data_IF_368110210493
#
_entry.id   IF_368110210493
#
_cell.length_a   1.000
_cell.length_b   1.000
_cell.length_c   1.000
_cell.angle_alpha   90.00
_cell.angle_beta   90.00
_cell.angle_gamma   90.00
#
_symmetry.space_group_name_H-M   'P 1'
#
loop_
_entity.id
_entity.type
_entity.pdbx_description
1 polymer ?
#
# COMPACT_ATOMS: atom_id res chain seq x y z
N UNK A 1 -35.46 16.31 -6.41
CA UNK A 1 -35.56 14.95 -5.29
C UNK A 1 -34.64 13.87 -5.95
N UNK A 2 -33.73 13.79 -5.09
CA UNK A 2 -33.11 12.57 -5.68
C UNK A 2 -33.51 11.22 -5.37
N UNK A 3 -32.93 10.20 -6.29
CA UNK A 3 -33.07 8.99 -5.72
C UNK A 3 -31.66 7.91 -5.72
N UNK A 4 -31.54 7.39 -4.58
CA UNK A 4 -29.95 6.88 -4.48
C UNK A 4 -30.42 5.15 -4.61
N UNK A 5 -29.44 4.43 -5.54
CA UNK A 5 -29.78 3.51 -5.84
C UNK A 5 -28.34 2.58 -4.95
N UNK A 6 -28.22 1.31 -3.93
CA UNK A 6 -26.78 0.84 -3.74
C UNK A 6 -26.90 -0.26 -4.20
N UNK A 7 -26.21 -1.21 -4.73
CA UNK A 7 -26.14 -2.70 -5.42
C UNK A 7 -24.91 -2.91 -4.68
N UNK A 8 -24.86 -4.42 -4.24
CA UNK A 8 -23.66 -5.22 -3.86
C UNK A 8 -23.85 -6.25 -4.98
N UNK A 9 -22.50 -6.27 -5.64
CA UNK A 9 -22.27 -7.24 -6.50
C UNK A 9 -21.04 -8.48 -5.86
N UNK A 10 -21.19 -9.48 -6.05
CA UNK A 10 -19.96 -9.89 -5.77
C UNK A 10 -18.64 -10.26 -6.86
N UNK A 11 -17.54 -10.55 -6.27
CA UNK A 11 -16.18 -10.12 -7.08
C UNK A 11 -16.16 -11.14 -8.28
N UNK A 12 -17.03 -12.00 -8.45
CA UNK A 12 -16.79 -12.71 -9.63
C UNK A 12 -17.47 -12.54 -11.02
N UNK A 13 -18.42 -11.33 -10.81
CA UNK A 13 -19.62 -10.71 -11.44
C UNK A 13 -19.07 -9.41 -11.71
N UNK A 14 -18.24 -9.02 -11.58
CA UNK A 14 -17.10 -7.52 -12.00
C UNK A 14 -17.86 -7.33 -13.39
N UNK A 15 -17.92 -8.14 -14.12
CA UNK A 15 -18.51 -7.95 -15.71
C UNK A 15 -19.52 -7.27 -15.58
N UNK A 16 -21.03 -7.53 -14.59
CA UNK A 16 -21.86 -6.53 -14.48
C UNK A 16 -22.02 -5.04 -14.09
N UNK A 17 -21.18 -4.86 -13.12
CA UNK A 17 -20.81 -3.42 -13.09
C UNK A 17 -20.18 -2.56 -13.98
N UNK A 18 -18.84 -3.49 -15.11
CA UNK A 18 -18.57 -2.90 -16.15
C UNK A 18 -19.63 -2.29 -17.31
N UNK A 19 -20.36 -3.43 -17.46
CA UNK A 19 -21.67 -3.37 -18.21
C UNK A 19 -22.39 -1.96 -17.84
N UNK A 20 -23.29 -1.79 -16.52
CA UNK A 20 -24.00 -1.05 -16.25
C UNK A 20 -23.54 0.36 -15.90
N UNK A 21 -21.79 0.37 -15.72
CA UNK A 21 -21.03 1.48 -16.24
C UNK A 21 -20.99 1.95 -17.52
N UNK A 22 -20.74 1.42 -18.19
CA UNK A 22 -20.95 1.44 -19.90
C UNK A 22 -22.03 2.47 -20.25
N UNK A 23 -23.31 1.41 -19.92
CA UNK A 23 -24.53 2.27 -20.17
C UNK A 23 -24.95 3.46 -19.49
N UNK A 24 -24.82 3.62 -18.57
CA UNK A 24 -24.80 4.97 -17.56
C UNK A 24 -23.64 5.90 -18.34
N UNK A 25 -22.46 6.19 -18.83
CA UNK A 25 -21.81 6.75 -18.87
C UNK A 25 -22.13 7.75 -20.11
N UNK A 26 -22.49 7.30 -20.91
CA UNK A 26 -24.18 8.15 -21.85
C UNK A 26 -24.86 8.69 -21.22
N UNK A 27 -24.78 8.95 -20.08
CA UNK A 27 -25.98 9.31 -19.50
C UNK A 27 -25.62 10.85 -18.77
N UNK A 28 -25.50 12.15 -19.36
CA UNK A 28 -24.97 13.47 -18.64
C UNK A 28 -25.85 13.78 -17.30
N UNK A 29 -26.55 13.18 -16.50
CA UNK A 29 -27.28 13.64 -15.86
C UNK A 29 -26.95 12.58 -14.14
N UNK A 30 -26.22 11.63 -14.38
CA UNK A 30 -25.65 10.62 -13.79
C UNK A 30 -24.23 10.86 -13.03
N UNK A 31 -24.10 11.29 -11.91
CA UNK A 31 -22.73 11.60 -11.15
C UNK A 31 -22.82 10.47 -10.75
N UNK A 32 -21.18 9.78 -11.28
CA UNK A 32 -21.04 8.54 -11.39
C UNK A 32 -19.53 8.60 -10.38
N UNK A 33 -19.76 7.95 -9.34
CA UNK A 33 -18.92 8.12 -7.73
C UNK A 33 -17.98 6.60 -8.01
N UNK A 34 -17.69 6.22 -9.23
CA UNK A 34 -16.56 5.28 -8.85
C UNK A 34 -15.65 4.99 -7.87
N UNK A 35 -15.37 4.26 -7.26
CA UNK A 35 -14.21 3.79 -6.27
C UNK A 35 -13.97 3.59 -7.53
N UNK A 36 -12.07 4.18 -7.99
CA UNK A 36 -11.87 4.00 -8.78
C UNK A 36 -10.81 2.78 -9.00
N UNK A 37 -11.08 2.13 -9.86
CA UNK A 37 -10.93 0.97 -10.53
C UNK A 37 -9.21 0.17 -9.20
N UNK A 38 -9.74 -1.19 -8.88
CA UNK A 38 -9.01 -1.63 -7.38
C UNK A 38 -7.69 -1.31 -7.49
N UNK A 39 -7.28 0.19 -6.82
CA UNK A 39 -5.70 0.77 -7.28
C UNK A 39 -4.56 -0.41 -7.61
N UNK A 40 -3.93 -0.67 -8.39
CA UNK A 40 -3.00 -1.58 -9.01
C UNK A 40 -2.05 -1.61 -8.72
N UNK A 41 -1.83 -0.26 -7.72
CA UNK A 41 -0.22 0.23 -7.35
C UNK A 41 -0.82 1.57 -5.90
N UNK A 42 0.27 1.82 -5.07
CA UNK A 42 0.43 2.59 -4.42
C UNK A 42 0.97 3.72 -4.99
N UNK A 43 0.85 4.85 -5.27
CA UNK A 43 1.60 5.54 -5.62
C UNK A 43 2.09 7.15 -4.88
N UNK A 44 3.06 7.10 -4.23
CA UNK A 44 4.00 8.35 -4.02
C UNK A 44 4.80 8.85 -4.38
N UNK A 45 5.48 10.07 -4.00
CA UNK A 45 6.91 10.89 -5.20
C UNK A 45 7.77 10.23 -4.80
N UNK A 46 8.14 10.03 -6.32
CA UNK A 46 9.45 9.11 -6.45
C UNK A 46 8.93 7.79 -6.44
N UNK A 47 7.96 6.68 -5.96
CA UNK A 47 8.00 5.42 -5.39
C UNK A 47 6.31 5.18 -5.84
N UNK A 48 6.56 4.32 -6.45
CA UNK A 48 5.46 3.08 -7.28
C UNK A 48 5.72 1.73 -6.48
N UNK A 49 4.42 0.83 -6.06
CA UNK A 49 4.17 0.00 -5.72
C UNK A 49 2.94 -0.68 -6.33
N UNK A 50 3.31 -1.58 -6.82
CA UNK A 50 2.40 -2.19 -8.07
C UNK A 50 2.01 -3.56 -7.30
N UNK A 51 1.11 -3.90 -6.59
CA UNK A 51 0.58 -4.92 -5.67
C UNK A 51 -0.06 -6.13 -6.31
N UNK A 52 -0.74 -6.19 -7.12
CA UNK A 52 -0.26 -7.20 -7.94
C UNK A 52 0.48 -7.78 -9.05
N UNK A 53 1.45 -7.15 -9.18
CA UNK A 53 2.81 -7.71 -9.87
C UNK A 53 3.97 -7.62 -9.00
N UNK A 54 3.42 -7.29 -7.28
CA UNK A 54 4.77 -7.19 -6.43
C UNK A 54 5.70 -6.83 -6.63
N UNK A 55 5.96 -5.77 -7.51
CA UNK A 55 7.21 -5.34 -7.60
C UNK A 55 6.94 -3.25 -7.45
N UNK A 56 8.29 -2.79 -7.38
CA UNK A 56 8.10 -1.52 -6.56
C UNK A 56 9.47 -0.64 -7.55
N UNK A 57 9.04 1.00 -7.59
CA UNK A 57 9.86 1.50 -8.59
C UNK A 57 9.99 2.43 -7.81
N UNK A 58 11.64 2.86 -7.89
CA UNK A 58 11.69 4.15 -6.89
C UNK A 58 12.76 5.21 -8.31
N UNK A 59 12.04 6.37 -8.24
CA UNK A 59 12.20 7.13 -9.31
C UNK A 59 12.60 6.71 -10.79
N UNK A 60 11.56 5.98 -11.11
CA UNK A 60 11.46 4.77 -12.79
C UNK A 60 12.12 3.43 -12.09
N UNK A 61 12.95 3.42 -11.15
CA UNK A 61 14.23 2.72 -11.58
C UNK A 61 13.58 1.15 -10.53
N UNK A 62 13.71 -0.01 -10.94
CA UNK A 62 13.05 -1.29 -10.52
C UNK A 62 13.77 -1.71 -9.16
N UNK A 63 12.93 -1.51 -7.95
CA UNK A 63 13.85 -2.03 -6.54
C UNK A 63 13.90 -3.19 -6.52
N UNK A 64 14.34 -4.61 -6.53
CA UNK A 64 14.28 -5.77 -6.07
C UNK A 64 14.18 -6.21 -4.64
N UNK A 65 12.83 -6.34 -4.11
CA UNK A 65 12.59 -6.41 -2.41
C UNK A 65 12.31 -7.95 -2.41
N UNK A 66 12.77 -8.78 -1.34
CA UNK A 66 12.30 -10.01 -0.91
C UNK A 66 10.69 -9.96 -0.41
N UNK A 67 9.91 -11.35 -0.36
CA UNK A 67 8.71 -11.72 -0.34
C UNK A 67 8.41 -10.69 1.15
N UNK A 68 9.04 -10.50 2.09
CA UNK A 68 9.01 -9.93 3.38
C UNK A 68 9.41 -8.32 3.60
N UNK A 69 10.02 -8.30 2.52
CA UNK A 69 10.26 -6.38 2.06
C UNK A 69 9.46 -5.87 1.69
N UNK A 70 8.50 -6.67 0.51
CA UNK A 70 7.71 -6.12 -0.35
C UNK A 70 6.14 -6.04 0.85
N UNK A 71 6.23 -7.16 1.38
CA UNK A 71 4.85 -7.28 2.30
C UNK A 71 4.66 -6.31 3.06
N UNK A 72 6.41 -5.81 4.13
CA UNK A 72 6.30 -4.96 5.09
C UNK A 72 6.36 -3.38 4.35
N UNK A 73 6.65 -2.91 3.48
CA UNK A 73 6.49 -1.54 2.59
C UNK A 73 5.26 -1.58 2.57
N UNK A 74 4.66 -2.65 2.03
CA UNK A 74 2.79 -2.52 1.00
C UNK A 74 1.70 -2.29 2.54
N UNK A 75 1.93 -3.37 3.82
CA UNK A 75 1.52 -3.08 4.95
C UNK A 75 1.70 -1.66 5.14
N UNK A 76 2.50 -1.26 5.59
CA UNK A 76 3.12 0.59 6.04
C UNK A 76 2.61 1.24 5.22
N UNK A 77 2.81 1.24 3.61
CA UNK A 77 2.35 2.52 2.96
C UNK A 77 0.83 2.01 2.40
N UNK A 78 0.28 1.46 2.44
CA UNK A 78 -1.24 1.20 2.42
C UNK A 78 -1.83 1.98 4.23
N UNK A 79 -0.84 2.44 4.67
CA UNK A 79 -1.71 3.79 6.10
C UNK A 79 -1.06 4.08 5.96
N UNK A 80 -0.22 5.49 4.96
CA UNK A 80 0.74 6.28 4.88
C UNK A 80 0.62 7.27 6.27
N UNK A 81 1.44 7.76 7.44
CA UNK A 81 1.12 8.42 8.40
C UNK A 81 1.31 7.82 10.03
N UNK A 82 0.01 6.61 9.83
CA UNK A 82 -0.18 5.60 10.89
C UNK A 82 1.74 4.96 11.19
N UNK A 83 1.57 4.72 12.97
CA UNK A 83 2.83 3.98 12.93
C UNK A 83 2.32 3.17 14.12
N UNK A 84 2.77 1.94 13.32
CA UNK A 84 2.93 0.37 13.38
C UNK A 84 4.28 -0.36 14.44
N UNK A 85 3.94 -0.84 15.79
CA UNK A 85 4.35 -1.48 16.59
C UNK A 85 5.50 -2.90 15.57
N UNK A 86 6.90 -3.01 16.11
CA UNK A 86 7.23 -4.25 15.94
C UNK A 86 6.52 -5.56 15.81
N UNK A 87 6.06 -6.08 17.10
CA UNK A 87 4.82 -6.88 17.09
C UNK A 87 3.75 -7.12 15.76
N UNK A 88 2.94 -5.93 15.30
CA UNK A 88 1.92 -5.20 14.70
C UNK A 88 2.12 -5.30 13.12
N UNK A 89 3.72 -5.19 12.59
CA UNK A 89 4.08 -5.64 11.51
C UNK A 89 4.19 -7.05 11.41
N UNK A 90 5.06 -7.44 12.24
CA UNK A 90 5.27 -9.02 12.27
C UNK A 90 4.16 -9.83 12.53
N UNK A 91 3.16 -10.03 12.89
CA UNK A 91 2.15 -9.95 13.09
C UNK A 91 1.07 -10.74 11.73
N UNK A 92 1.45 -9.43 11.08
CA UNK A 92 0.27 -9.45 9.90
C UNK A 92 1.27 -9.46 8.32
N UNK A 93 2.72 -9.78 8.92
CA UNK A 93 3.65 -10.30 7.99
C UNK A 93 3.83 -11.31 7.77
N UNK A 94 4.41 -11.55 8.89
CA UNK A 94 4.56 -13.65 9.14
C UNK A 94 3.65 -14.20 9.52
N UNK A 95 2.39 -13.43 9.78
CA UNK A 95 1.03 -14.66 10.36
C UNK A 95 1.60 -15.35 11.51
N UNK A 96 2.37 -14.65 12.57
CA UNK A 96 3.17 -15.50 13.39
C UNK A 96 2.85 -14.73 15.15
N UNK A 97 3.15 -15.15 16.35
CA UNK A 97 2.63 -14.28 17.25
C UNK A 97 4.30 -13.11 17.27
N UNK A 98 3.80 -11.89 17.63
CA UNK A 98 5.02 -10.86 17.48
C UNK A 98 6.16 -11.03 18.61
N UNK A 99 5.85 -12.52 19.68
CA UNK A 99 6.76 -12.44 20.53
C UNK A 99 8.54 -12.62 20.25
N UNK A 100 9.29 -11.42 21.01
CA UNK A 100 10.80 -11.05 20.36
C UNK A 100 10.85 -10.94 19.19
N UNK A 101 9.70 -10.34 18.08
CA UNK A 101 9.81 -10.17 16.66
C UNK A 101 10.84 -8.90 16.47
N UNK A 102 11.52 -8.17 17.20
CA UNK A 102 11.73 -6.82 16.82
C UNK A 102 13.18 -6.42 16.54
N UNK A 103 13.90 -7.99 16.51
CA UNK A 103 15.05 -8.21 15.27
C UNK A 103 14.84 -8.22 13.93
N UNK A 104 13.92 -8.89 13.97
CA UNK A 104 13.43 -9.11 12.47
C UNK A 104 13.04 -8.27 11.78
N UNK A 105 11.44 -7.76 11.89
CA UNK A 105 11.12 -6.33 11.57
C UNK A 105 12.31 -5.13 11.78
N UNK A 106 13.36 -4.72 12.38
CA UNK A 106 14.21 -3.75 12.70
C UNK A 106 15.06 -4.65 11.05
N UNK A 107 15.31 -5.75 10.52
CA UNK A 107 16.17 -6.00 9.47
C UNK A 107 15.48 -5.21 8.52
N UNK A 108 14.43 -6.33 7.98
CA UNK A 108 13.27 -5.74 7.17
C UNK A 108 13.37 -4.31 6.63
N UNK A 109 12.75 -3.70 7.87
CA UNK A 109 13.23 -2.26 7.41
C UNK A 109 14.10 -1.57 7.35
N UNK A 110 15.33 -2.20 7.63
CA UNK A 110 16.70 -1.57 7.36
C UNK A 110 17.00 -1.63 5.86
N UNK A 111 16.65 -3.19 5.04
CA UNK A 111 17.34 -3.79 3.91
C UNK A 111 16.06 -2.46 2.90
N UNK A 112 15.07 -2.97 3.40
CA UNK A 112 13.96 -1.48 2.47
C UNK A 112 15.05 -0.33 2.78
N UNK A 113 14.97 0.54 3.50
CA UNK A 113 16.22 1.69 3.59
C UNK A 113 17.01 1.70 2.48
N UNK A 114 18.21 0.82 2.89
CA UNK A 114 19.16 0.65 2.25
C UNK A 114 18.85 0.37 0.15
N UNK A 115 17.43 -0.41 -0.24
CA UNK A 115 16.95 -0.33 -1.01
C UNK A 115 16.21 0.98 -1.38
N UNK A 116 15.30 1.52 -1.18
CA UNK A 116 14.81 2.33 -1.75
C UNK A 116 15.59 3.76 -1.64
N UNK A 117 16.56 4.00 -0.55
CA UNK A 117 17.06 5.49 -0.93
C UNK A 117 18.59 4.97 -0.01
N UNK A 118 19.38 4.41 -0.86
CA UNK A 118 20.76 4.16 -0.39
C UNK A 118 21.67 5.17 0.15
N UNK A 119 21.65 6.32 -1.01
CA UNK A 119 22.60 7.60 -0.42
C UNK A 119 21.93 8.04 1.25
N UNK A 120 20.32 8.32 1.52
CA UNK A 120 20.06 8.73 3.00
C UNK A 120 19.30 7.66 3.35
N UNK A 121 19.80 6.05 3.54
CA UNK A 121 18.44 5.56 4.16
C UNK A 121 17.91 5.54 5.52
N UNK A 122 18.16 6.56 6.21
CA UNK A 122 17.48 7.42 7.16
C UNK A 122 16.49 8.26 6.76
N UNK A 123 16.48 8.94 5.38
CA UNK A 123 15.56 10.23 5.27
C UNK A 123 14.56 9.52 4.01
N UNK A 124 14.51 7.67 4.06
CA UNK A 124 13.60 7.69 2.64
C UNK A 124 12.14 7.62 3.66
N UNK A 125 11.32 6.74 3.13
CA UNK A 125 9.85 6.68 3.32
C UNK A 125 9.43 5.97 4.50
N UNK A 126 10.70 5.28 5.00
CA UNK A 126 9.99 4.57 6.75
C UNK A 126 10.80 5.35 7.72
N UNK A 127 10.23 6.04 8.36
CA UNK A 127 10.40 6.73 9.74
C UNK A 127 10.71 5.52 10.81
N UNK A 128 11.46 5.69 11.53
CA UNK A 128 11.41 4.79 13.63
C UNK A 128 10.86 6.21 14.37
N UNK A 129 9.83 5.65 15.00
CA UNK A 129 9.33 6.45 16.08
C UNK A 129 9.66 6.09 17.37
N UNK A 130 10.57 6.58 18.20
CA UNK A 130 11.33 6.00 19.15
C UNK A 130 10.47 5.46 20.21
N UNK A 131 10.68 4.31 20.63
CA UNK A 131 9.60 4.01 21.52
C UNK A 131 7.73 3.40 21.22
N UNK A 132 7.84 3.59 19.93
CA UNK A 132 6.38 3.06 19.07
C UNK A 132 6.22 2.19 18.21
N UNK A 133 7.52 2.48 17.16
CA UNK A 133 8.34 1.17 16.18
C UNK A 133 8.21 2.22 15.28
N UNK A 134 7.15 1.75 13.80
CA UNK A 134 7.42 2.40 12.47
C UNK A 134 6.52 3.33 11.90
N UNK A 135 6.63 3.76 10.95
CA UNK A 135 5.79 4.67 10.45
C UNK A 135 6.55 4.90 8.94
N UNK A 136 5.57 4.77 7.73
CA UNK A 136 5.79 5.19 6.69
C UNK A 136 5.10 6.47 6.34
N UNK A 137 6.03 7.45 5.54
CA UNK A 137 5.51 8.75 5.04
C UNK A 137 4.93 9.17 3.33
N UNK A 138 4.07 9.74 3.10
CA UNK A 138 3.85 9.77 1.68
C UNK A 138 4.84 10.45 0.93
N UNK A 139 5.76 10.64 1.46
CA UNK A 139 7.69 11.88 0.99
C UNK A 139 8.35 10.73 1.32
N UNK A 140 9.12 10.90 0.99
CA UNK A 140 10.98 10.93 1.88
C UNK A 140 10.97 12.24 2.58
N UNK A 141 11.98 12.22 3.56
CA UNK A 141 11.93 13.14 4.93
C UNK A 141 13.49 13.63 4.73
#
# INVERSE_FOLDING_TARGET
>A
MGKLLILSIPDHEEHIINKIMELIADEPEFIHLAPSPPQSALSFPGLEIRLKEQTVYCNGTLIALTYHEFAVLTYLARHPGWVFSASQIYEAVWDKDGEHCGTAVASVIGQIRRKLTPDTPKGGYIRTVLGSGYKFNSSPF
#
